data_IF_910753314623
#
_entry.id   IF_910753314623
#
_cell.length_a   1.000
_cell.length_b   1.000
_cell.length_c   1.000
_cell.angle_alpha   90.00
_cell.angle_beta   90.00
_cell.angle_gamma   90.00
#
_symmetry.space_group_name_H-M   'P 1'
#
loop_
_entity.id
_entity.type
_entity.pdbx_description
1 polymer ?
#
# COMPACT_ATOMS: atom_id res chain seq x y z
N UNK A 1 -13.10 -11.07 2.56
CA UNK A 1 -13.76 -9.90 3.07
C UNK A 1 -14.32 -8.98 2.17
N UNK A 2 -15.98 -9.08 2.25
CA UNK A 2 -15.82 -8.11 1.29
C UNK A 2 -16.58 -6.61 1.93
N UNK A 3 -15.94 -5.92 1.23
CA UNK A 3 -16.10 -4.36 1.50
C UNK A 3 -16.59 -3.40 0.65
N UNK A 4 -17.82 -3.06 1.27
CA UNK A 4 -18.69 -2.44 0.27
C UNK A 4 -18.31 -1.01 0.03
N UNK A 5 -18.59 -0.45 -1.45
CA UNK A 5 -18.07 0.71 -1.88
C UNK A 5 -19.01 1.60 -1.61
N UNK A 6 -17.86 2.90 -1.82
CA UNK A 6 -18.86 3.94 -1.25
C UNK A 6 -20.35 4.70 -2.02
N UNK A 7 -20.71 4.03 -2.81
CA UNK A 7 -21.92 3.81 -3.35
C UNK A 7 -22.78 3.38 -2.87
N UNK A 8 -22.92 2.25 -2.61
CA UNK A 8 -23.35 1.00 -1.48
C UNK A 8 -23.64 1.99 -0.01
N UNK A 9 -22.72 2.40 0.49
CA UNK A 9 -22.42 2.54 1.97
C UNK A 9 -23.60 4.37 1.88
N UNK A 10 -23.54 5.02 0.52
CA UNK A 10 -24.54 6.28 0.44
C UNK A 10 -25.87 5.58 0.38
N UNK A 11 -26.15 4.53 0.03
CA UNK A 11 -27.29 4.27 -0.73
C UNK A 11 -28.03 3.89 0.90
N UNK A 12 -27.21 2.90 1.90
CA UNK A 12 -27.41 2.45 2.82
C UNK A 12 -27.99 3.41 4.03
N UNK A 13 -27.20 4.44 3.73
CA UNK A 13 -27.41 5.64 4.47
C UNK A 13 -28.85 6.58 4.62
N UNK A 14 -29.15 6.36 2.98
CA UNK A 14 -30.02 6.87 2.71
C UNK A 14 -31.83 6.09 3.16
N UNK A 15 -31.29 4.66 2.79
CA UNK A 15 -32.46 3.59 3.00
C UNK A 15 -32.91 4.20 4.58
N UNK A 16 -31.93 3.99 5.82
CA UNK A 16 -31.89 4.44 6.97
C UNK A 16 -32.57 5.32 7.01
N UNK A 17 -32.28 6.82 6.75
CA UNK A 17 -33.07 7.91 6.83
C UNK A 17 -34.22 7.73 6.53
N UNK A 18 -34.49 6.93 5.24
CA UNK A 18 -36.20 6.21 4.94
C UNK A 18 -37.22 5.95 6.34
N UNK A 19 -36.50 4.83 6.57
CA UNK A 19 -36.89 4.12 7.36
C UNK A 19 -36.88 4.61 8.96
N UNK A 20 -36.69 6.02 9.43
CA UNK A 20 -37.00 7.05 10.47
C UNK A 20 -36.30 6.67 11.53
N UNK A 21 -34.80 6.01 11.38
CA UNK A 21 -33.90 5.41 12.52
C UNK A 21 -32.66 6.69 12.67
N UNK A 22 -32.92 7.30 14.05
CA UNK A 22 -31.66 7.75 14.33
C UNK A 22 -29.97 6.71 14.64
N UNK A 23 -29.98 7.56 12.60
CA UNK A 23 -28.37 6.77 12.55
C UNK A 23 -27.25 8.07 12.56
N UNK A 24 -26.42 7.88 13.40
CA UNK A 24 -25.40 8.81 13.62
C UNK A 24 -24.36 7.79 13.16
N UNK A 25 -23.42 8.46 12.01
CA UNK A 25 -21.52 7.97 11.14
C UNK A 25 -21.21 7.97 12.31
N UNK A 26 -20.25 7.33 12.72
CA UNK A 26 -19.15 7.05 13.72
C UNK A 26 -17.69 7.49 12.67
N UNK A 27 -17.64 6.83 11.66
CA UNK A 27 -16.76 6.94 10.61
C UNK A 27 -16.87 6.12 9.35
N UNK A 28 -16.55 6.94 8.39
CA UNK A 28 -16.65 5.96 6.93
C UNK A 28 -14.61 5.92 6.82
N UNK A 29 -14.40 4.87 6.61
CA UNK A 29 -12.78 4.64 5.96
C UNK A 29 -12.76 3.72 4.72
N UNK A 30 -12.41 4.41 3.85
CA UNK A 30 -11.94 3.70 3.33
C UNK A 30 -10.79 2.43 3.40
N UNK A 31 -11.22 1.37 2.76
CA UNK A 31 -10.28 0.53 2.96
C UNK A 31 -8.86 0.87 1.55
N UNK A 32 -8.09 1.23 2.23
CA UNK A 32 -6.76 1.16 1.27
C UNK A 32 -5.74 -0.25 1.34
N UNK A 33 -5.79 -0.99 0.22
CA UNK A 33 -4.89 -2.04 -0.28
C UNK A 33 -3.56 -1.78 -0.32
N UNK A 34 -3.14 -1.67 1.06
CA UNK A 34 -1.29 -1.17 1.65
C UNK A 34 -0.64 -2.77 1.12
N UNK A 35 -1.28 -4.00 0.92
CA UNK A 35 -0.79 -4.81 0.11
C UNK A 35 -0.02 -4.61 -0.51
N UNK A 36 1.52 -5.08 -0.23
CA UNK A 36 2.46 -5.64 -1.75
C UNK A 36 2.36 -6.38 -2.62
N UNK A 37 2.11 -6.07 -3.77
CA UNK A 37 2.32 -7.04 -4.63
C UNK A 37 3.84 -7.94 -4.99
N UNK A 38 3.37 -9.13 -5.14
CA UNK A 38 4.62 -10.28 -4.52
C UNK A 38 5.46 -9.65 -5.67
N UNK A 39 5.89 -8.67 -6.56
CA UNK A 39 6.95 -8.30 -7.41
C UNK A 39 7.81 -7.03 -6.56
N UNK A 40 6.66 -6.41 -5.61
CA UNK A 40 7.16 -5.01 -4.42
C UNK A 40 7.73 -5.69 -3.40
N UNK A 41 7.35 -7.48 -3.13
CA UNK A 41 8.01 -7.77 -2.01
C UNK A 41 8.84 -8.44 -2.08
N UNK A 42 8.74 -9.14 -3.24
CA UNK A 42 10.47 -9.17 -3.79
C UNK A 42 11.58 -8.49 -4.20
N UNK A 43 11.09 -7.41 -4.54
CA UNK A 43 12.24 -6.01 -4.54
C UNK A 43 12.62 -5.94 -3.51
N UNK A 44 11.57 -5.32 -2.62
CA UNK A 44 11.88 -4.38 -1.42
C UNK A 44 12.63 -5.20 -0.49
N UNK A 45 12.56 -6.95 -0.03
CA UNK A 45 13.13 -7.86 0.39
C UNK A 45 15.04 -8.07 0.14
N UNK A 46 15.13 -8.12 -1.44
CA UNK A 46 16.38 -8.10 -2.21
C UNK A 46 16.93 -6.88 -1.66
N UNK A 47 16.62 -6.08 -1.67
CA UNK A 47 16.66 -4.35 -1.39
C UNK A 47 17.51 -4.33 0.10
N UNK A 48 16.45 -5.10 1.14
CA UNK A 48 16.99 -5.56 2.42
C UNK A 48 18.22 -5.87 2.73
N UNK A 49 17.95 -6.98 1.88
CA UNK A 49 19.06 -8.14 1.90
C UNK A 49 20.50 -7.43 1.75
N UNK A 50 20.80 -6.83 0.37
CA UNK A 50 21.94 -6.11 0.11
C UNK A 50 22.37 -4.67 0.53
N UNK A 51 21.41 -4.58 1.32
CA UNK A 51 21.50 -2.95 2.52
C UNK A 51 21.18 -1.73 1.44
N UNK A 52 20.80 -1.49 -0.12
CA UNK A 52 20.53 -0.33 -0.27
C UNK A 52 19.71 0.20 0.66
N UNK A 53 18.88 0.24 1.71
CA UNK A 53 18.07 0.82 2.69
C UNK A 53 18.53 1.48 3.57
N UNK A 54 19.70 1.36 3.95
CA UNK A 54 20.48 1.94 5.05
C UNK A 54 21.28 3.19 5.00
N UNK A 55 21.64 4.34 5.61
CA UNK A 55 22.05 4.85 5.79
C UNK A 55 23.96 4.85 5.57
N UNK A 56 24.45 3.87 5.37
CA UNK A 56 25.41 3.03 5.18
C UNK A 56 25.02 2.42 3.82
N UNK A 57 25.35 2.48 2.50
CA UNK A 57 24.47 2.23 1.72
C UNK A 57 25.46 1.29 1.51
N UNK A 58 25.67 -0.47 1.22
CA UNK A 58 26.78 -1.57 1.01
C UNK A 58 26.39 -2.16 -0.58
N UNK A 59 25.13 -1.46 -0.99
CA UNK A 59 25.03 -1.71 -2.30
C UNK A 59 24.16 -0.34 -3.37
N UNK A 60 24.65 -0.40 -4.04
CA UNK A 60 23.55 0.92 -5.54
C UNK A 60 22.46 0.09 -5.82
N UNK A 61 21.63 0.92 -6.24
CA UNK A 61 20.25 0.74 -6.86
C UNK A 61 20.37 -0.02 -8.23
N UNK A 62 21.85 0.17 -8.73
CA UNK A 62 22.20 -0.44 -10.26
C UNK A 62 22.50 -1.85 -9.90
N UNK A 63 23.00 -2.16 -8.41
CA UNK A 63 23.42 -3.81 -7.88
C UNK A 63 22.06 -4.32 -7.85
N UNK A 64 20.83 -4.06 -7.22
CA UNK A 64 19.51 -3.73 -7.22
C UNK A 64 19.17 -4.59 -8.33
N UNK A 65 18.80 -3.32 -9.51
CA UNK A 65 18.28 -3.97 -10.72
C UNK A 65 18.78 -5.06 -11.45
N UNK A 66 19.93 -4.66 -11.26
CA UNK A 66 20.29 -5.92 -11.72
C UNK A 66 20.53 -7.16 -11.52
N UNK A 67 20.26 -7.28 -9.94
CA UNK A 67 19.66 -8.77 -9.37
C UNK A 67 18.40 -9.10 -9.30
N UNK A 68 17.39 -8.38 -9.28
CA UNK A 68 15.98 -8.10 -10.06
C UNK A 68 15.70 -8.16 -11.10
N UNK A 69 16.56 -8.18 -12.21
CA UNK A 69 16.70 -8.07 -14.02
C UNK A 69 15.81 -7.36 -14.33
N UNK A 70 15.70 -6.34 -14.09
CA UNK A 70 14.90 -4.97 -14.72
C UNK A 70 16.19 -3.96 -14.79
N UNK A 71 15.67 -2.77 -15.26
CA UNK A 71 16.11 -1.54 -15.30
C UNK A 71 16.64 -0.74 -14.50
N UNK A 72 17.54 0.03 -13.62
CA UNK A 72 17.34 1.05 -12.82
C UNK A 72 15.95 1.83 -12.25
N UNK A 73 15.82 2.15 -13.30
CA UNK A 73 14.15 3.36 -13.46
C UNK A 73 12.89 2.46 -13.15
N UNK A 74 12.64 1.08 -13.26
CA UNK A 74 12.13 0.32 -13.00
C UNK A 74 12.52 -0.26 -11.10
N UNK A 75 13.05 -0.57 -11.36
CA UNK A 75 14.15 -0.78 -9.59
C UNK A 75 13.69 0.13 -8.70
N UNK A 76 13.65 1.16 -8.91
CA UNK A 76 13.16 2.96 -8.26
C UNK A 76 11.85 2.71 -7.93
N UNK A 77 11.24 2.52 -9.09
CA UNK A 77 10.05 2.80 -8.69
C UNK A 77 9.22 2.04 -8.18
N UNK A 78 9.64 0.58 -8.45
CA UNK A 78 9.19 -0.85 -7.46
C UNK A 78 9.48 -0.63 -5.99
N UNK A 79 10.65 -0.56 -5.80
CA UNK A 79 10.87 0.16 -4.16
C UNK A 79 9.96 1.47 -3.81
N UNK A 80 10.00 2.48 -4.19
CA UNK A 80 9.40 3.84 -4.08
C UNK A 80 7.80 3.86 -3.73
N UNK A 81 7.12 2.81 -4.24
CA UNK A 81 5.49 2.16 -4.09
C UNK A 81 5.45 1.35 -3.15
N UNK A 82 6.96 0.19 -2.72
CA UNK A 82 6.52 -0.81 -1.91
C UNK A 82 6.74 0.27 -0.20
N UNK A 83 8.05 0.69 -0.63
CA UNK A 83 8.43 1.50 0.60
C UNK A 83 7.06 2.81 1.09
N UNK A 84 6.67 3.00 0.31
CA UNK A 84 4.97 3.68 0.27
C UNK A 84 4.38 3.17 0.93
N UNK A 85 3.55 1.85 0.20
CA UNK A 85 2.77 1.01 0.71
C UNK A 85 3.23 0.62 2.12
N UNK A 86 4.09 0.39 2.41
CA UNK A 86 4.74 -0.30 3.70
C UNK A 86 4.53 0.98 4.92
N UNK A 87 5.04 2.30 4.34
CA UNK A 87 4.99 3.64 5.65
C UNK A 87 3.17 3.62 5.71
N UNK A 88 2.57 3.72 4.56
CA UNK A 88 1.22 4.10 4.99
C UNK A 88 0.38 2.69 5.55
N UNK A 89 0.86 1.78 5.37
CA UNK A 89 0.36 0.84 6.66
C UNK A 89 0.57 0.79 7.66
N UNK A 90 1.95 1.29 8.65
CA UNK A 90 2.49 1.72 9.47
C UNK A 90 2.07 2.91 10.42
N UNK A 91 1.81 3.65 9.56
CA UNK A 91 0.69 5.39 9.69
C UNK A 91 -0.28 5.21 10.65
N UNK A 92 -1.50 4.20 9.39
CA UNK A 92 -2.32 3.85 9.65
C UNK A 92 -2.99 3.05 10.38
N UNK A 93 -1.92 1.87 11.14
CA UNK A 93 -1.70 1.18 11.87
C UNK A 93 -1.76 1.95 13.54
#
# INVERSE_FOLDING_TARGET
>A
MIIPGRLFCKRVLEDLKEADLSVETISIRDYEDHELTKRQREVLSAALRIGCLGSKRSARLKDLAFLVGVDSSTASRIIRNAIKKVVEKTLDE
#
